data_IF_798296162223
#
_entry.id   IF_798296162223
#
_cell.length_a   1.000
_cell.length_b   1.000
_cell.length_c   1.000
_cell.angle_alpha   90.00
_cell.angle_beta   90.00
_cell.angle_gamma   90.00
#
_symmetry.space_group_name_H-M   'P 1'
#
loop_
_entity.id
_entity.type
_entity.pdbx_description
1 polymer ?
#
# COMPACT_ATOMS: atom_id res chain seq x y z
N UNK A 1 -25.42 -4.24 1.68
CA UNK A 1 -26.41 -3.45 0.81
C UNK A 1 -25.59 -3.40 -0.68
N UNK A 2 -26.33 -4.21 -1.52
CA UNK A 2 -26.36 -4.45 -2.75
C UNK A 2 -26.36 -3.16 -3.72
N UNK A 3 -25.42 -2.45 -4.28
CA UNK A 3 -25.53 -0.95 -5.16
C UNK A 3 -26.04 -1.47 -6.45
N UNK A 4 -26.89 -1.65 -6.89
CA UNK A 4 -27.59 -1.56 -8.32
C UNK A 4 -27.14 -0.26 -9.09
N UNK A 5 -26.48 -0.55 -9.72
CA UNK A 5 -25.88 0.81 -10.64
C UNK A 5 -26.29 -0.05 -12.29
N UNK A 6 -26.94 1.28 -12.83
CA UNK A 6 -27.62 1.09 -14.24
C UNK A 6 -26.47 1.76 -14.99
N UNK A 7 -25.78 0.77 -15.80
CA UNK A 7 -24.84 0.42 -16.95
C UNK A 7 -25.32 1.05 -18.06
N UNK A 8 -25.79 1.93 -18.64
CA UNK A 8 -26.38 1.93 -20.56
C UNK A 8 -25.99 0.60 -21.24
N UNK A 9 -26.65 0.31 -22.40
CA UNK A 9 -26.68 -0.74 -23.07
C UNK A 9 -24.93 -0.90 -23.86
N UNK A 10 -24.68 0.79 -24.53
CA UNK A 10 -23.76 0.73 -24.80
C UNK A 10 -22.11 0.52 -24.51
N UNK A 11 -22.38 0.89 -22.88
CA UNK A 11 -20.96 0.60 -22.07
C UNK A 11 -20.91 -0.80 -21.61
N UNK A 12 -22.27 -1.18 -21.20
CA UNK A 12 -22.12 -3.07 -21.62
C UNK A 12 -21.52 -3.48 -22.67
N UNK A 13 -21.88 -3.44 -23.67
CA UNK A 13 -21.47 -3.92 -24.26
C UNK A 13 -20.29 -3.85 -24.86
N UNK A 14 -19.39 -2.63 -24.73
CA UNK A 14 -17.79 -2.70 -24.90
C UNK A 14 -17.13 -3.19 -23.98
N UNK A 15 -17.65 -3.43 -22.76
CA UNK A 15 -17.31 -4.23 -21.19
C UNK A 15 -16.91 -5.81 -21.27
N UNK A 16 -18.18 -5.95 -22.27
CA UNK A 16 -18.69 -7.32 -22.48
C UNK A 16 -17.28 -8.09 -23.40
N UNK A 17 -16.70 -6.75 -24.71
CA UNK A 17 -16.10 -7.22 -25.70
C UNK A 17 -14.74 -7.31 -25.20
N UNK A 18 -14.33 -6.40 -24.16
CA UNK A 18 -13.22 -6.00 -23.20
C UNK A 18 -13.03 -7.27 -22.44
N UNK A 19 -13.84 -7.95 -21.53
CA UNK A 19 -14.28 -9.02 -21.06
C UNK A 19 -13.82 -10.37 -21.71
N UNK A 20 -14.51 -10.71 -23.57
CA UNK A 20 -13.79 -11.58 -24.30
C UNK A 20 -13.09 -11.45 -24.45
N UNK A 21 -12.37 -10.24 -24.85
CA UNK A 21 -10.24 -10.04 -25.45
C UNK A 21 -9.32 -10.92 -24.54
N UNK A 22 -9.95 -10.23 -23.01
CA UNK A 22 -9.29 -10.56 -21.89
C UNK A 22 -9.34 -12.11 -21.32
N UNK A 23 -10.17 -12.87 -22.06
CA UNK A 23 -10.79 -14.14 -21.96
C UNK A 23 -11.54 -14.63 -20.07
N UNK A 24 -12.12 -13.11 -19.61
CA UNK A 24 -12.60 -13.22 -18.45
C UNK A 24 -14.41 -12.86 -18.41
N UNK A 25 -14.88 -13.31 -17.41
CA UNK A 25 -16.13 -12.47 -17.50
C UNK A 25 -16.27 -11.03 -17.46
N UNK A 26 -17.72 -10.20 -17.23
CA UNK A 26 -17.86 -8.94 -17.20
C UNK A 26 -17.51 -8.90 -15.90
N UNK A 27 -18.39 -9.25 -14.97
CA UNK A 27 -18.13 -9.08 -13.70
C UNK A 27 -17.48 -9.03 -12.75
N UNK A 28 -15.87 -9.50 -13.55
CA UNK A 28 -14.37 -9.93 -12.99
C UNK A 28 -13.58 -8.43 -13.61
N UNK A 29 -14.26 -8.32 -14.95
CA UNK A 29 -13.31 -7.06 -15.55
C UNK A 29 -13.83 -5.92 -14.18
N UNK A 30 -15.22 -5.50 -14.31
CA UNK A 30 -15.94 -5.12 -12.82
C UNK A 30 -15.25 -4.29 -12.10
N UNK A 31 -14.99 -5.96 -11.26
CA UNK A 31 -14.31 -6.06 -10.03
C UNK A 31 -12.70 -5.12 -10.37
N UNK A 32 -12.11 -5.75 -11.28
CA UNK A 32 -10.89 -5.02 -11.29
C UNK A 32 -10.63 -3.81 -11.54
N UNK A 33 -11.50 -3.28 -12.71
CA UNK A 33 -11.89 -1.54 -12.80
C UNK A 33 -12.23 -0.55 -11.37
N UNK A 34 -13.00 -1.60 -10.42
CA UNK A 34 -13.26 -0.72 -9.32
C UNK A 34 -12.05 -0.90 -8.71
N UNK A 35 -11.11 -1.92 -8.39
CA UNK A 35 -10.10 -2.15 -7.19
C UNK A 35 -8.98 -1.23 -8.03
N UNK A 36 -8.68 -0.82 -8.87
CA UNK A 36 -7.69 -0.12 -9.73
C UNK A 36 -8.78 1.06 -9.50
N UNK A 37 -9.59 1.80 -9.52
CA UNK A 37 -10.22 3.20 -9.14
C UNK A 37 -9.94 3.07 -7.68
N UNK A 38 -9.94 2.60 -6.70
CA UNK A 38 -9.66 2.73 -5.15
C UNK A 38 -8.25 2.59 -4.99
N UNK A 39 -7.60 2.17 -5.53
CA UNK A 39 -5.79 2.12 -5.73
C UNK A 39 -5.57 3.46 -6.23
N UNK A 40 -6.00 4.05 -7.31
CA UNK A 40 -6.28 5.34 -7.88
C UNK A 40 -6.51 6.58 -7.03
N UNK A 41 -7.36 6.72 -6.03
CA UNK A 41 -7.99 7.30 -5.11
C UNK A 41 -7.18 7.20 -4.03
N UNK A 42 -6.44 6.15 -3.85
CA UNK A 42 -5.69 5.76 -2.27
C UNK A 42 -4.12 6.73 -2.59
N UNK A 43 -3.60 6.21 -3.76
CA UNK A 43 -2.59 7.41 -4.39
C UNK A 43 -2.97 8.76 -4.22
N UNK A 44 -3.78 9.15 -5.00
CA UNK A 44 -4.20 10.65 -4.90
C UNK A 44 -4.15 11.42 -3.49
N UNK A 45 -5.14 10.46 -2.54
CA UNK A 45 -4.98 10.59 -1.06
C UNK A 45 -3.45 10.61 -0.54
N UNK A 46 -3.09 9.92 -0.73
CA UNK A 46 -1.29 9.72 -0.14
C UNK A 46 -0.16 11.15 -0.91
N UNK A 47 -0.56 11.08 -1.87
CA UNK A 47 0.24 12.15 -2.17
C UNK A 47 -0.11 13.83 -1.77
N UNK A 48 -1.71 13.78 -2.05
CA UNK A 48 -2.38 15.36 -1.14
C UNK A 48 -1.82 14.87 0.16
N UNK A 49 -1.68 14.03 1.25
CA UNK A 49 -1.26 14.36 2.29
C UNK A 49 0.42 14.44 2.87
N UNK A 50 0.88 13.77 1.54
CA UNK A 50 2.31 14.32 1.11
C UNK A 50 2.68 15.83 1.17
N UNK A 51 2.04 16.27 0.30
CA UNK A 51 1.77 17.79 -0.33
C UNK A 51 1.20 18.62 0.85
N UNK A 52 0.85 18.46 2.14
CA UNK A 52 0.61 18.81 3.13
C UNK A 52 1.56 18.20 4.35
N UNK A 53 2.69 17.86 3.82
CA UNK A 53 3.70 17.93 4.83
C UNK A 53 3.13 16.98 5.92
N UNK A 54 1.96 16.27 5.99
CA UNK A 54 1.34 15.05 7.27
C UNK A 54 2.24 14.18 6.99
N UNK A 55 2.49 13.57 5.62
CA UNK A 55 3.82 12.24 5.37
C UNK A 55 5.13 12.74 5.02
N UNK A 56 5.95 11.92 5.70
CA UNK A 56 7.26 11.97 5.32
C UNK A 56 7.15 11.41 4.29
N UNK A 57 8.03 11.37 3.35
CA UNK A 57 8.52 10.27 2.45
C UNK A 57 9.54 9.90 3.08
N UNK A 58 9.78 8.51 3.81
CA UNK A 58 11.00 7.73 4.13
C UNK A 58 11.14 6.76 2.89
N UNK A 59 12.26 7.73 2.38
CA UNK A 59 12.90 6.62 1.19
C UNK A 59 13.36 5.66 1.89
N UNK A 60 13.17 4.20 1.50
CA UNK A 60 13.00 3.16 2.19
C UNK A 60 14.71 2.44 2.49
N UNK A 61 15.38 3.11 3.87
CA UNK A 61 16.46 3.31 3.96
C UNK A 61 16.70 1.37 3.93
N UNK A 62 17.58 1.23 2.42
CA UNK A 62 17.68 -0.72 2.56
C UNK A 62 18.92 -0.42 2.87
N UNK A 63 19.71 0.29 3.64
CA UNK A 63 20.11 0.33 4.98
C UNK A 63 19.09 -0.52 6.09
N UNK A 64 20.37 -2.36 5.74
CA UNK A 64 20.11 -2.90 7.58
C UNK A 64 20.68 -1.51 8.29
N UNK A 65 20.02 -1.25 9.51
CA UNK A 65 20.30 -0.62 9.99
C UNK A 65 21.52 -1.49 11.20
N UNK A 66 22.60 -2.12 10.55
CA UNK A 66 23.61 -2.26 11.82
C UNK A 66 23.70 -1.40 12.95
N UNK A 67 22.90 -1.65 14.01
CA UNK A 67 22.71 -1.12 14.84
C UNK A 67 24.61 -1.78 16.28
N UNK A 68 25.45 -0.29 15.48
CA UNK A 68 26.52 -0.67 16.40
C UNK A 68 26.21 -0.57 17.93
N UNK A 69 26.68 -1.64 18.45
CA UNK A 69 26.27 -1.75 20.06
C UNK A 69 26.97 -0.69 20.85
N UNK A 70 26.05 -0.30 21.29
CA UNK A 70 26.43 0.97 22.42
C UNK A 70 27.33 0.46 23.80
N UNK A 71 28.95 0.35 23.47
CA UNK A 71 29.59 -0.06 24.69
C UNK A 71 29.78 0.96 25.73
N UNK A 72 29.81 0.68 27.13
CA UNK A 72 29.89 1.17 28.01
C UNK A 72 31.35 0.40 28.67
N UNK A 73 32.50 1.48 28.74
CA UNK A 73 33.72 0.70 29.32
C UNK A 73 34.31 -0.38 28.70
N UNK A 74 33.93 -0.18 27.24
CA UNK A 74 34.26 -1.51 26.44
C UNK A 74 33.56 -2.67 26.23
N UNK A 75 32.49 -2.82 27.25
CA UNK A 75 31.41 -3.65 27.38
C UNK A 75 29.77 -3.35 26.36
N UNK A 76 29.23 -4.37 26.08
CA UNK A 76 27.38 -3.93 25.03
C UNK A 76 27.11 -3.47 26.43
N UNK A 77 26.35 -2.34 26.46
CA UNK A 77 25.53 -1.46 27.83
C UNK A 77 24.13 -2.50 27.50
N UNK A 78 23.87 -3.43 26.66
CA UNK A 78 23.00 -4.44 26.88
C UNK A 78 23.21 -5.77 28.16
N UNK A 79 24.75 -5.58 28.42
CA UNK A 79 25.04 -7.08 29.10
C UNK A 79 25.93 -6.27 30.67
N UNK A 80 25.86 -5.00 30.57
CA UNK A 80 25.72 -3.98 31.65
C UNK A 80 24.24 -3.40 32.40
N UNK A 81 23.74 -4.07 31.46
CA UNK A 81 22.18 -3.57 32.32
C UNK A 81 21.55 -4.88 32.88
N UNK A 82 21.90 -5.89 32.25
CA UNK A 82 21.24 -7.36 32.63
C UNK A 82 21.96 -7.54 33.79
N UNK A 83 23.85 -7.25 34.03
CA UNK A 83 24.11 -7.26 35.42
C UNK A 83 23.90 -6.64 36.43
N UNK A 84 23.46 -5.39 36.32
CA UNK A 84 22.74 -4.31 37.22
C UNK A 84 21.42 -5.10 37.66
N UNK A 85 20.85 -5.54 37.13
CA UNK A 85 19.46 -5.49 37.41
C UNK A 85 19.56 -7.38 38.22
N UNK A 86 20.11 -7.96 38.28
CA UNK A 86 20.76 -9.18 38.63
C UNK A 86 20.75 -8.79 40.56
#
# INVERSE_FOLDING_TARGET
MAKVVDIPDEIYLSLQQQAQARGITVAQLIAQLQEEAQRARLAAAIASLHAKGLLLTVAAHSGVTDFDPVLAEGVCLSEVVLRERR
#
